data_IF_174500031831
#
_entry.id   IF_174500031831
#
_cell.length_a   1.000
_cell.length_b   1.000
_cell.length_c   1.000
_cell.angle_alpha   90.00
_cell.angle_beta   90.00
_cell.angle_gamma   90.00
#
_symmetry.space_group_name_H-M   'P 1'
#
loop_
_entity.id
_entity.type
_entity.pdbx_description
1 polymer ?
#
# COMPACT_ATOMS: atom_id res chain seq x y z
N UNK A 1 12.52 -29.88 -29.60
CA UNK A 1 11.95 -30.29 -28.01
C UNK A 1 11.19 -28.74 -27.42
N UNK A 2 12.07 -27.63 -27.23
CA UNK A 2 11.85 -26.34 -27.35
C UNK A 2 11.01 -25.63 -27.94
N UNK A 3 10.44 -25.92 -29.04
CA UNK A 3 9.59 -25.18 -30.11
C UNK A 3 8.03 -25.94 -29.75
N UNK A 4 7.82 -27.62 -29.63
CA UNK A 4 6.55 -28.09 -28.53
C UNK A 4 6.77 -27.89 -27.03
N UNK A 5 7.41 -27.39 -26.57
CA UNK A 5 7.08 -26.59 -24.81
C UNK A 5 6.22 -25.28 -25.30
N UNK A 6 7.27 -24.58 -25.88
CA UNK A 6 6.57 -23.28 -25.95
C UNK A 6 5.31 -23.10 -27.06
N UNK A 7 5.22 -23.97 -27.57
CA UNK A 7 3.48 -24.26 -28.17
C UNK A 7 2.19 -24.61 -27.08
N UNK A 8 3.06 -26.09 -26.13
CA UNK A 8 2.36 -26.35 -25.43
C UNK A 8 2.12 -25.05 -23.83
N UNK A 9 2.78 -24.00 -23.97
CA UNK A 9 2.92 -22.91 -22.93
C UNK A 9 1.61 -21.88 -23.70
N UNK A 10 1.48 -21.48 -25.17
CA UNK A 10 0.72 -20.70 -25.94
C UNK A 10 -0.89 -21.00 -25.67
N UNK A 11 -0.94 -22.49 -24.77
CA UNK A 11 -2.43 -22.97 -24.93
C UNK A 11 -2.99 -23.49 -25.98
N UNK A 12 -2.26 -23.29 -27.41
CA UNK A 12 -3.01 -23.85 -28.26
C UNK A 12 -3.14 -25.57 -28.79
N UNK A 13 -4.26 -25.92 -29.46
CA UNK A 13 -4.05 -27.29 -29.28
C UNK A 13 -3.03 -27.90 -30.74
N UNK A 14 -1.96 -28.61 -30.06
CA UNK A 14 -0.93 -29.02 -30.46
C UNK A 14 -1.26 -30.00 -31.85
N UNK A 15 -2.43 -30.50 -31.39
CA UNK A 15 -2.95 -31.77 -32.76
C UNK A 15 -3.01 -30.94 -34.60
N UNK A 16 -4.22 -29.90 -34.15
CA UNK A 16 -4.55 -28.99 -35.21
C UNK A 16 -2.96 -27.86 -35.80
N UNK A 17 -2.37 -27.85 -34.56
CA UNK A 17 -0.91 -26.91 -34.95
C UNK A 17 0.54 -27.53 -35.79
N UNK A 18 0.01 -29.06 -35.54
CA UNK A 18 0.89 -29.79 -36.00
C UNK A 18 0.54 -29.96 -37.45
N UNK A 19 -0.45 -29.63 -38.22
CA UNK A 19 -1.06 -29.82 -39.30
C UNK A 19 -0.74 -28.46 -40.23
N UNK A 20 -0.58 -27.43 -39.58
CA UNK A 20 0.10 -26.21 -39.98
C UNK A 20 1.03 -25.99 -39.89
N UNK A 21 1.87 -24.65 -41.78
CA UNK A 21 2.85 -24.36 -41.78
C UNK A 21 3.83 -24.01 -40.20
N UNK A 22 5.18 -24.16 -40.74
CA UNK A 22 6.20 -23.85 -39.70
C UNK A 22 6.04 -22.81 -39.07
N UNK A 23 5.84 -21.70 -39.91
CA UNK A 23 5.32 -20.05 -39.90
C UNK A 23 4.46 -20.49 -38.76
N UNK A 24 3.43 -20.66 -38.85
CA UNK A 24 2.29 -20.41 -37.78
C UNK A 24 2.48 -21.08 -36.45
N UNK A 25 3.47 -22.52 -36.72
CA UNK A 25 3.68 -23.25 -35.27
C UNK A 25 5.10 -21.80 -34.52
N UNK A 26 5.56 -21.56 -35.36
CA UNK A 26 6.77 -20.34 -34.75
C UNK A 26 5.91 -19.42 -34.17
N UNK A 27 5.03 -18.49 -34.74
CA UNK A 27 3.90 -17.61 -34.33
C UNK A 27 3.50 -17.83 -33.04
N UNK A 28 3.16 -19.08 -33.17
CA UNK A 28 2.57 -19.54 -31.46
C UNK A 28 3.33 -20.13 -30.67
N UNK A 29 4.76 -20.68 -30.86
CA UNK A 29 5.69 -20.57 -30.13
C UNK A 29 6.07 -19.79 -29.46
N UNK A 30 6.11 -18.67 -30.19
CA UNK A 30 6.48 -16.75 -29.83
C UNK A 30 5.73 -16.35 -28.86
N UNK A 31 4.77 -16.74 -29.05
CA UNK A 31 3.35 -16.49 -28.31
C UNK A 31 3.73 -17.29 -26.72
N UNK A 32 3.86 -18.67 -26.97
CA UNK A 32 3.94 -19.32 -25.98
C UNK A 32 5.47 -19.12 -24.93
N UNK A 33 6.65 -18.29 -25.56
CA UNK A 33 7.16 -18.24 -25.54
C UNK A 33 7.54 -16.89 -24.58
N UNK A 34 6.41 -16.09 -24.97
CA UNK A 34 6.14 -14.37 -24.13
C UNK A 34 5.69 -14.77 -22.55
N UNK A 35 4.61 -16.16 -22.71
CA UNK A 35 3.93 -16.57 -21.35
C UNK A 35 4.83 -16.97 -20.98
N UNK A 36 5.53 -17.86 -20.87
CA UNK A 36 6.75 -18.61 -20.19
C UNK A 36 7.46 -17.17 -19.62
N UNK A 37 8.47 -16.85 -20.00
CA UNK A 37 9.30 -15.33 -19.67
C UNK A 37 8.22 -14.77 -18.63
N UNK A 38 7.23 -14.26 -19.17
CA UNK A 38 6.16 -13.62 -17.72
C UNK A 38 6.11 -14.20 -16.71
N UNK A 39 5.88 -15.47 -16.77
CA UNK A 39 5.82 -16.56 -15.30
C UNK A 39 7.49 -16.13 -14.81
N UNK A 40 8.25 -16.26 -15.35
CA UNK A 40 9.80 -16.37 -15.48
C UNK A 40 10.32 -15.22 -14.44
N UNK A 41 9.71 -14.13 -15.13
CA UNK A 41 9.59 -12.91 -14.27
C UNK A 41 9.06 -12.26 -13.19
N UNK A 42 7.40 -12.99 -13.16
CA UNK A 42 6.66 -12.99 -12.36
C UNK A 42 7.26 -14.15 -10.66
N UNK A 43 8.00 -15.01 -11.18
CA UNK A 43 8.65 -15.77 -9.95
C UNK A 43 10.03 -15.37 -9.19
N UNK A 44 10.83 -14.33 -10.31
CA UNK A 44 11.85 -13.28 -9.69
C UNK A 44 11.77 -12.66 -8.66
N UNK A 45 9.80 -11.27 -9.93
CA UNK A 45 9.86 -10.39 -9.10
C UNK A 45 9.23 -10.87 -7.52
N UNK A 46 8.23 -11.78 -7.51
CA UNK A 46 7.35 -11.67 -6.11
C UNK A 46 7.96 -12.65 -5.29
N UNK A 47 9.19 -13.48 -5.74
CA UNK A 47 10.44 -14.36 -4.60
C UNK A 47 10.99 -13.33 -4.44
N UNK A 48 11.20 -11.80 -4.74
CA UNK A 48 12.37 -10.49 -4.38
C UNK A 48 11.10 -10.22 -3.57
N UNK A 49 9.91 -9.40 -4.04
CA UNK A 49 8.99 -9.20 -2.72
C UNK A 49 8.68 -9.73 -1.54
N UNK A 50 8.64 -10.93 -1.58
CA UNK A 50 8.28 -12.37 -0.53
C UNK A 50 9.49 -12.16 0.25
N UNK A 51 11.42 -12.21 0.27
CA UNK A 51 11.98 -11.82 0.67
C UNK A 51 11.63 -10.55 1.42
N UNK A 52 11.76 -9.61 0.91
CA UNK A 52 11.74 -8.68 1.85
C UNK A 52 10.15 -8.16 2.52
N UNK A 53 9.62 -9.09 2.61
CA UNK A 53 8.64 -9.07 3.59
C UNK A 53 9.20 -9.70 4.87
N UNK A 54 9.29 -11.50 4.14
CA UNK A 54 9.57 -12.39 5.86
C UNK A 54 11.04 -12.58 5.47
N UNK A 55 12.05 -11.81 5.17
CA UNK A 55 13.41 -12.66 5.74
C UNK A 55 13.97 -13.59 5.51
N UNK A 56 12.97 -14.66 5.00
CA UNK A 56 13.70 -16.19 4.05
C UNK A 56 13.13 -16.68 2.76
N UNK A 57 14.47 -16.52 2.60
CA UNK A 57 14.88 -17.27 1.31
C UNK A 57 14.01 -18.08 0.78
N UNK A 58 13.92 -19.51 1.92
CA UNK A 58 13.22 -20.71 1.71
C UNK A 58 11.47 -20.47 1.41
N UNK A 59 10.79 -19.47 2.09
CA UNK A 59 9.60 -19.53 1.66
C UNK A 59 9.56 -18.21 0.65
N UNK A 60 10.68 -17.14 0.13
CA UNK A 60 10.08 -16.61 -0.32
C UNK A 60 10.56 -17.24 -1.91
N UNK A 61 11.17 -18.63 -2.35
CA UNK A 61 11.25 -19.48 -3.38
C UNK A 61 10.19 -19.95 -3.38
N UNK A 62 9.92 -21.04 -2.23
CA UNK A 62 8.40 -21.67 -2.39
C UNK A 62 7.06 -20.77 -3.18
N UNK A 63 7.34 -19.79 -2.38
CA UNK A 63 6.08 -19.09 -2.22
C UNK A 63 6.28 -17.85 -3.84
N UNK A 64 7.01 -17.44 -4.51
CA UNK A 64 7.41 -16.94 -5.56
C UNK A 64 6.74 -18.11 -6.56
N UNK A 65 7.73 -19.41 -6.44
CA UNK A 65 7.53 -20.40 -7.27
C UNK A 65 5.90 -20.46 -7.26
N UNK A 66 4.94 -20.79 -6.55
CA UNK A 66 3.82 -21.06 -7.02
C UNK A 66 2.86 -19.91 -7.19
N UNK A 67 3.35 -18.46 -6.85
CA UNK A 67 2.80 -17.20 -8.01
C UNK A 67 3.22 -17.44 -9.13
N UNK A 68 4.66 -17.49 -9.51
CA UNK A 68 4.77 -17.58 -11.04
C UNK A 68 3.95 -18.63 -11.69
N UNK A 69 3.91 -19.68 -11.04
CA UNK A 69 2.98 -21.03 -11.56
C UNK A 69 1.30 -20.76 -11.83
N UNK A 70 0.85 -19.28 -10.76
CA UNK A 70 -0.41 -18.71 -10.84
C UNK A 70 -0.40 -18.05 -12.49
N UNK A 71 0.60 -17.46 -12.45
CA UNK A 71 0.89 -16.51 -13.90
C UNK A 71 0.52 -17.32 -14.95
N UNK A 72 1.68 -18.11 -14.39
CA UNK A 72 1.93 -19.22 -15.82
C UNK A 72 0.24 -19.12 -16.72
N UNK A 73 -0.11 -20.27 -15.78
CA UNK A 73 -1.46 -20.82 -15.56
C UNK A 73 -2.69 -19.67 -16.31
N UNK A 74 -2.68 -18.99 -16.18
CA UNK A 74 -3.73 -17.69 -15.98
C UNK A 74 -3.22 -17.39 -17.33
N UNK A 75 -1.94 -16.67 -17.37
CA UNK A 75 -1.74 -16.48 -19.37
C UNK A 75 -2.39 -17.20 -19.88
N UNK A 76 -1.85 -18.51 -19.87
CA UNK A 76 -1.98 -19.62 -20.78
C UNK A 76 -3.14 -19.75 -21.41
N UNK A 77 -4.09 -19.61 -20.05
CA UNK A 77 -5.73 -20.09 -19.91
C UNK A 77 -6.10 -19.26 -20.95
N UNK A 78 -6.07 -17.20 -21.26
CA UNK A 78 -6.13 -16.52 -21.63
C UNK A 78 -5.99 -16.18 -22.95
N UNK A 79 -4.57 -16.48 -23.24
CA UNK A 79 -4.23 -16.68 -24.67
C UNK A 79 -5.08 -18.12 -25.80
N UNK A 80 -5.36 -19.32 -24.68
CA UNK A 80 -6.10 -20.45 -25.29
C UNK A 80 -7.31 -19.86 -25.73
N UNK A 81 -7.94 -19.02 -24.41
CA UNK A 81 -9.46 -18.65 -24.57
C UNK A 81 -9.86 -17.10 -25.72
N UNK A 82 -8.89 -16.56 -25.79
CA UNK A 82 -8.81 -15.27 -27.00
C UNK A 82 -9.11 -16.19 -28.36
N UNK A 83 -10.58 -16.13 -28.92
CA UNK A 83 -10.38 -16.59 -29.95
C UNK A 83 -10.75 -15.34 -31.38
N UNK A 84 -9.90 -14.99 -32.44
CA UNK A 84 -9.89 -14.50 -33.64
C UNK A 84 -11.26 -14.66 -34.01
N UNK A 85 -12.07 -13.41 -34.35
CA UNK A 85 -12.88 -13.16 -34.59
C UNK A 85 -12.89 -11.95 -35.66
N UNK A 86 -14.01 -11.92 -36.13
CA UNK A 86 -13.98 -10.66 -37.49
C UNK A 86 -14.26 -9.51 -36.60
N UNK A 87 -14.18 -9.18 -35.58
CA UNK A 87 -14.43 -7.99 -34.94
C UNK A 87 -13.61 -7.81 -34.10
N UNK A 88 -12.64 -6.94 -33.56
CA UNK A 88 -11.72 -6.60 -32.98
C UNK A 88 -11.96 -5.74 -31.25
N UNK A 89 -12.81 -5.25 -31.63
CA UNK A 89 -13.73 -4.96 -30.26
C UNK A 89 -14.50 -6.10 -29.16
N UNK A 90 -14.61 -7.23 -29.91
CA UNK A 90 -15.37 -8.33 -29.19
C UNK A 90 -14.06 -8.92 -29.01
N UNK A 91 -12.86 -9.34 -29.77
CA UNK A 91 -11.79 -9.67 -28.48
C UNK A 91 -10.91 -8.74 -27.27
N UNK A 92 -10.87 -7.77 -27.60
CA UNK A 92 -10.72 -6.54 -26.71
C UNK A 92 -11.27 -6.61 -25.07
N UNK A 93 -12.47 -7.14 -25.75
CA UNK A 93 -13.91 -7.21 -24.64
C UNK A 93 -13.43 -8.76 -23.78
N UNK A 94 -12.80 -9.78 -24.26
CA UNK A 94 -12.51 -11.23 -24.35
C UNK A 94 -10.89 -10.93 -23.42
N UNK A 95 -10.41 -10.06 -24.00
CA UNK A 95 -9.04 -9.76 -22.88
C UNK A 95 -9.40 -8.44 -21.95
N UNK A 96 -9.91 -7.92 -21.65
CA UNK A 96 -10.37 -6.96 -20.90
C UNK A 96 -10.24 -7.32 -19.28
N UNK A 97 -11.04 -8.69 -19.15
CA UNK A 97 -10.64 -9.25 -17.59
C UNK A 97 -9.30 -8.90 -17.27
N UNK A 98 -8.09 -9.53 -18.01
CA UNK A 98 -6.92 -9.64 -18.38
C UNK A 98 -6.24 -8.51 -17.70
N UNK A 99 -6.31 -7.86 -18.38
CA UNK A 99 -6.09 -6.37 -18.77
C UNK A 99 -5.84 -5.59 -17.00
N UNK A 100 -7.46 -5.47 -16.29
CA UNK A 100 -7.33 -5.36 -15.77
C UNK A 100 -6.68 -6.04 -14.21
N UNK A 101 -6.37 -7.28 -14.21
CA UNK A 101 -5.45 -7.81 -13.77
C UNK A 101 -4.23 -7.75 -13.62
N UNK A 102 -3.22 -7.80 -14.54
CA UNK A 102 -2.17 -7.16 -15.09
C UNK A 102 -1.96 -5.61 -14.64
N UNK A 103 -3.21 -5.05 -14.87
CA UNK A 103 -2.46 -3.67 -13.87
C UNK A 103 -2.26 -3.98 -12.56
N UNK A 104 -3.44 -4.68 -11.76
CA UNK A 104 -3.64 -4.81 -10.05
C UNK A 104 -2.24 -5.39 -9.88
N UNK A 105 -1.78 -6.93 -10.88
CA UNK A 105 0.14 -7.39 -10.54
C UNK A 105 0.68 -6.66 -10.56
N UNK A 106 0.82 -5.65 -12.06
CA UNK A 106 1.70 -4.77 -12.05
C UNK A 106 1.85 -3.76 -11.01
N UNK A 107 0.94 -2.93 -9.87
CA UNK A 107 1.11 -2.29 -8.89
C UNK A 107 1.83 -2.87 -7.76
N UNK A 108 1.04 -4.00 -8.15
CA UNK A 108 1.19 -5.31 -6.39
C UNK A 108 2.91 -5.24 -6.72
N UNK A 109 3.69 -5.61 -7.49
CA UNK A 109 4.78 -5.87 -7.95
C UNK A 109 6.05 -4.48 -8.40
N UNK A 110 5.30 -3.43 -8.74
CA UNK A 110 6.21 -2.62 -9.10
C UNK A 110 7.03 -1.80 -7.68
N UNK A 111 5.60 -1.51 -6.64
CA UNK A 111 5.93 -1.02 -5.55
C UNK A 111 7.48 -1.28 -4.24
N UNK A 112 7.29 -2.76 -4.54
CA UNK A 112 8.67 -3.28 -4.02
C UNK A 112 10.05 -3.16 -4.99
N UNK A 113 9.82 -3.37 -5.80
CA UNK A 113 10.89 -3.25 -6.67
C UNK A 113 11.58 -1.92 -6.79
N UNK A 114 10.42 -0.88 -6.80
CA UNK A 114 10.75 0.51 -7.04
C UNK A 114 11.78 0.97 -5.67
N UNK A 115 10.98 0.79 -4.83
CA UNK A 115 11.66 0.84 -3.47
C UNK A 115 13.00 0.41 -3.62
N UNK A 116 13.28 -0.81 -3.75
CA UNK A 116 14.62 -1.46 -4.26
C UNK A 116 15.69 -0.91 -4.80
N UNK A 117 14.99 -0.20 -6.38
CA UNK A 117 16.13 0.30 -7.50
C UNK A 117 16.59 1.46 -6.96
N UNK A 118 15.02 2.43 -6.08
CA UNK A 118 15.72 3.62 -5.06
C UNK A 118 15.88 4.17 -4.00
N UNK A 119 16.53 2.61 -3.39
CA UNK A 119 17.26 2.26 -1.81
C UNK A 119 18.22 3.69 -1.79
N UNK A 120 18.98 3.93 -2.66
CA UNK A 120 19.85 5.06 -2.06
C UNK A 120 19.39 6.40 -1.93
N UNK A 121 18.18 6.51 -3.32
CA UNK A 121 17.72 8.09 -2.94
C UNK A 121 16.87 8.14 -1.73
N UNK A 122 16.15 7.12 -1.74
CA UNK A 122 15.22 7.14 -0.04
C UNK A 122 16.13 6.88 1.25
N UNK A 123 17.04 6.67 0.54
CA UNK A 123 18.02 6.85 1.83
C UNK A 123 18.71 8.50 2.33
N UNK A 124 18.77 8.62 0.96
CA UNK A 124 19.29 10.72 1.53
C UNK A 124 18.01 10.96 1.75
N UNK A 125 16.96 10.92 1.16
CA UNK A 125 15.29 11.75 1.70
C UNK A 125 15.11 11.46 3.36
N UNK A 126 15.63 10.04 3.89
CA UNK A 126 15.37 9.94 4.91
C UNK A 126 16.54 10.42 5.84
N UNK A 127 17.59 10.40 4.89
CA UNK A 127 19.06 11.31 6.11
C UNK A 127 18.19 12.88 6.23
N UNK A 128 17.47 13.63 5.15
CA UNK A 128 17.46 15.11 5.09
C UNK A 128 16.41 14.76 6.55
N UNK A 129 15.14 14.33 6.32
CA UNK A 129 14.18 14.23 7.42
C UNK A 129 14.63 14.10 8.43
N UNK A 130 15.81 12.53 9.28
CA UNK A 130 16.30 12.59 9.97
C UNK A 130 17.10 13.56 10.67
N UNK A 131 18.06 14.88 9.79
CA UNK A 131 18.56 15.89 9.67
C UNK A 131 17.62 17.07 10.58
N UNK A 132 16.32 17.22 9.83
CA UNK A 132 15.40 18.40 9.96
C UNK A 132 14.54 17.85 11.07
N UNK A 133 14.06 16.75 11.73
CA UNK A 133 13.91 16.69 13.25
C UNK A 133 14.67 16.77 14.31
N UNK A 134 16.13 16.02 14.22
CA UNK A 134 16.95 16.61 14.89
C UNK A 134 17.32 17.75 14.79
N UNK A 135 17.38 19.11 14.16
CA UNK A 135 16.85 20.29 13.92
C UNK A 135 15.79 20.65 15.28
N UNK A 136 14.49 20.38 14.89
CA UNK A 136 13.23 20.84 15.35
C UNK A 136 13.24 20.67 16.71
N UNK A 137 13.90 19.26 17.03
CA UNK A 137 13.99 18.79 18.39
C UNK A 137 14.96 19.66 19.19
N UNK A 138 16.16 19.79 18.69
CA UNK A 138 17.27 20.72 19.03
C UNK A 138 16.38 22.07 19.58
N UNK A 139 15.41 22.77 18.52
CA UNK A 139 14.95 24.38 18.70
C UNK A 139 14.04 23.94 19.62
N UNK A 140 13.12 22.78 19.83
CA UNK A 140 12.24 23.08 21.03
C UNK A 140 12.67 22.47 22.11
N UNK A 141 13.71 22.02 22.22
CA UNK A 141 14.56 21.91 23.51
C UNK A 141 15.25 23.37 23.75
N UNK A 142 16.02 23.93 23.06
CA UNK A 142 16.77 24.87 22.84
C UNK A 142 15.54 26.67 23.97
N UNK A 143 14.06 26.69 23.27
CA UNK A 143 13.25 27.34 24.08
C UNK A 143 12.60 26.69 25.72
N UNK A 144 12.88 25.79 26.05
CA UNK A 144 12.21 25.46 27.13
C UNK A 144 13.41 26.00 27.87
N UNK A 145 14.72 25.27 27.82
CA UNK A 145 16.02 25.71 28.49
C UNK A 145 16.97 27.12 28.52
N UNK A 146 17.07 27.35 27.24
CA UNK A 146 17.88 28.49 27.36
C UNK A 146 16.99 29.73 28.05
N UNK A 147 15.95 30.49 28.28
CA UNK A 147 15.07 31.35 28.83
C UNK A 147 15.77 31.12 30.42
N UNK A 148 15.58 30.17 31.02
CA UNK A 148 15.65 29.42 32.25
C UNK A 148 17.57 29.56 32.44
N UNK A 149 18.33 29.20 31.24
CA UNK A 149 19.78 29.57 31.91
C UNK A 149 20.07 31.61 31.90
N UNK A 150 19.25 32.03 30.83
CA UNK A 150 19.34 33.67 30.69
C UNK A 150 18.67 34.07 32.46
N UNK A 151 17.74 34.03 32.74
CA UNK A 151 17.60 34.40 33.86
C UNK A 151 18.38 33.67 34.99
N UNK A 152 18.78 33.05 34.94
CA UNK A 152 20.06 32.35 36.22
C UNK A 152 21.01 33.07 35.87
N UNK A 153 21.54 33.47 34.89
CA UNK A 153 22.84 34.06 34.58
C UNK A 153 22.01 35.46 34.80
N UNK A 154 21.08 36.04 34.85
CA UNK A 154 20.86 37.57 34.79
C UNK A 154 20.77 37.63 36.56
N UNK A 155 20.32 36.83 37.23
CA UNK A 155 20.62 36.99 38.61
C UNK A 155 22.08 36.54 39.24
N UNK A 156 22.61 35.99 38.73
CA UNK A 156 24.08 35.77 38.48
C UNK A 156 25.11 37.68 38.71
N UNK A 157 24.39 38.14 37.70
CA UNK A 157 24.65 39.88 37.12
C UNK A 157 24.10 40.46 38.45
N UNK A 158 23.03 41.06 38.51
CA UNK A 158 22.37 40.96 39.61
C UNK A 158 23.00 40.90 41.33
N UNK A 159 23.76 39.66 41.73
CA UNK A 159 24.05 39.52 42.72
C UNK A 159 25.55 40.43 42.47
N UNK A 160 26.33 39.78 41.56
CA UNK A 160 27.59 40.77 41.29
C UNK A 160 27.78 42.33 41.78
N UNK A 161 26.58 42.66 40.41
CA UNK A 161 26.03 44.16 40.79
C UNK A 161 26.08 44.46 42.43
N UNK A 162 25.69 44.37 43.38
CA UNK A 162 25.07 44.27 44.20
C UNK A 162 26.81 44.32 45.05
N UNK A 163 27.68 43.05 45.34
CA UNK A 163 29.13 43.84 45.42
C UNK A 163 30.00 45.07 45.13
N UNK A 164 29.39 45.18 43.48
CA UNK A 164 29.82 46.20 42.97
C UNK A 164 29.67 47.85 43.44
N UNK A 165 28.48 47.81 43.65
CA UNK A 165 28.22 48.79 44.58
C UNK A 165 28.36 48.62 45.61
N UNK A 166 28.54 47.78 46.97
CA UNK A 166 28.73 48.05 48.33
C UNK A 166 30.26 48.52 47.68
N UNK A 167 31.13 47.78 47.25
CA UNK A 167 32.69 48.08 47.21
C UNK A 167 32.85 49.43 46.78
N UNK A 168 32.13 49.89 45.46
CA UNK A 168 32.21 51.38 45.22
C UNK A 168 31.93 52.27 46.70
N UNK A 169 30.69 51.93 47.50
CA UNK A 169 30.71 52.62 48.75
C UNK A 169 31.95 52.69 49.68
N UNK A 170 32.17 51.43 50.11
CA UNK A 170 33.29 51.49 50.92
C UNK A 170 34.39 51.74 50.23
N UNK A 171 34.85 51.82 49.01
CA UNK A 171 35.79 52.98 48.47
C UNK A 171 36.27 54.35 48.77
N UNK A 172 34.51 54.50 48.50
CA UNK A 172 34.20 56.29 48.39
C UNK A 172 34.49 56.94 50.25
N UNK A 173 34.20 55.82 51.38
CA UNK A 173 34.54 56.18 51.97
C UNK A 173 36.21 55.68 52.32
N UNK A 174 36.74 55.10 51.93
CA UNK A 174 38.13 54.60 52.39
C UNK A 174 38.79 56.01 51.91
N UNK A 175 38.28 56.70 50.83
CA UNK A 175 39.13 58.10 50.12
C UNK A 175 38.86 58.90 51.24
N UNK A 176 37.56 59.25 51.90
CA UNK A 176 37.24 60.30 52.13
C UNK A 176 37.89 59.86 53.79
N UNK A 177 38.58 58.91 54.11
CA UNK A 177 39.27 58.99 55.70
C UNK A 177 40.52 59.23 55.42
N UNK A 178 41.26 59.00 54.47
CA UNK A 178 42.54 59.43 53.95
C UNK A 178 42.95 60.49 53.54
N UNK A 179 41.81 61.14 52.68
CA UNK A 179 41.80 62.65 52.43
C UNK A 179 41.72 64.11 53.82
N UNK A 180 40.69 63.03 54.89
CA UNK A 180 41.37 63.87 56.60
C UNK A 180 42.53 63.36 56.46
N UNK A 181 42.98 62.66 57.03
CA UNK A 181 44.52 62.56 57.45
C UNK A 181 45.58 62.88 56.55
N UNK A 182 45.45 63.13 55.33
CA UNK A 182 45.94 64.17 54.63
C UNK A 182 45.66 65.81 54.82
N UNK A 183 44.80 66.44 55.30
CA UNK A 183 44.58 67.47 55.71
C UNK A 183 43.54 67.98 54.02
N UNK A 184 43.72 67.23 53.14
CA UNK A 184 43.09 67.75 51.64
C UNK A 184 41.64 67.72 51.78
N UNK A 185 40.66 67.40 52.75
CA UNK A 185 39.46 67.66 52.93
C UNK A 185 38.82 67.45 54.29
N UNK A 186 38.14 68.26 54.76
CA UNK A 186 36.99 67.97 55.73
C UNK A 186 37.63 69.05 56.88
N UNK A 187 38.16 68.64 58.08
CA UNK A 187 39.19 69.59 58.81
C UNK A 187 40.01 70.46 58.33
N UNK A 188 40.87 70.00 57.44
CA UNK A 188 42.04 70.57 56.56
C UNK A 188 43.44 70.77 57.75
N UNK A 189 43.23 70.23 59.14
CA UNK A 189 44.54 69.62 59.89
C UNK A 189 45.21 68.15 59.40
N UNK A 190 46.29 68.27 59.23
CA UNK A 190 47.00 67.08 59.13
C UNK A 190 47.19 66.13 60.45
N UNK A 191 47.05 64.67 60.06
CA UNK A 191 47.01 63.71 61.20
C UNK A 191 45.52 63.03 61.61
N UNK A 192 45.89 61.79 62.74
CA UNK A 192 44.86 60.91 63.07
C UNK A 192 44.03 61.50 64.12
N UNK A 193 43.16 62.75 63.74
CA UNK A 193 42.49 63.49 65.36
C UNK A 193 41.13 62.66 65.28
N UNK A 194 40.47 62.74 66.03
CA UNK A 194 38.94 62.19 66.18
C UNK A 194 37.92 62.12 65.11
N UNK A 195 37.80 62.61 64.56
CA UNK A 195 37.10 62.95 63.15
C UNK A 195 37.51 62.09 62.37
N UNK A 196 38.89 62.14 62.12
CA UNK A 196 39.63 60.69 61.82
C UNK A 196 39.22 59.47 61.50
N UNK A 197 39.12 59.59 63.39
CA UNK A 197 39.07 57.88 63.74
C UNK A 197 37.28 57.40 63.05
N UNK A 198 36.46 58.71 63.82
CA UNK A 198 34.61 58.35 63.37
C UNK A 198 34.91 57.99 61.72
N UNK A 199 35.62 58.69 61.16
CA UNK A 199 35.29 58.10 59.75
C UNK A 199 36.07 57.09 59.29
N UNK A 200 37.32 56.35 60.00
CA UNK A 200 38.03 54.95 59.40
C UNK A 200 36.91 54.25 60.19
N UNK A 201 36.23 54.41 61.41
CA UNK A 201 35.34 53.20 62.39
C UNK A 201 33.75 53.14 61.53
N UNK A 202 33.81 53.99 60.73
CA UNK A 202 32.76 54.22 59.10
C UNK A 202 32.81 52.96 58.52
N UNK A 203 34.12 53.29 57.72
CA UNK A 203 34.75 52.23 56.91
C UNK A 203 35.19 51.45 56.84
N UNK A 204 35.79 50.92 58.15
CA UNK A 204 36.00 49.31 58.87
C UNK A 204 34.32 48.28 59.06
N UNK A 205 33.60 49.40 59.18
CA UNK A 205 32.11 48.87 59.42
C UNK A 205 31.58 48.32 58.19
N UNK A 206 31.64 49.51 57.18
CA UNK A 206 31.83 49.12 55.89
C UNK A 206 32.11 47.62 55.38
N UNK A 207 33.44 47.74 55.43
CA UNK A 207 34.69 46.80 54.95
C UNK A 207 33.90 45.72 55.19
N UNK A 208 33.79 45.47 56.81
CA UNK A 208 33.02 44.46 56.76
C UNK A 208 31.45 43.89 56.63
N UNK A 209 30.79 44.76 56.25
CA UNK A 209 29.71 44.44 55.90
C UNK A 209 30.01 43.79 54.00
N UNK A 210 31.09 44.51 53.32
CA UNK A 210 31.54 44.30 51.96
C UNK A 210 31.42 43.05 52.39
N UNK A 211 32.66 42.38 53.40
CA UNK A 211 33.26 40.83 53.20
C UNK A 211 32.02 40.22 53.67
N UNK A 212 31.27 40.34 54.65
CA UNK A 212 29.96 39.44 54.51
C UNK A 212 29.14 39.45 53.26
N UNK A 213 28.92 40.68 52.20
CA UNK A 213 28.14 40.40 51.27
C UNK A 213 28.39 39.46 50.35
N UNK A 214 30.52 39.61 49.90
CA UNK A 214 31.06 39.14 49.06
C UNK A 214 31.40 37.16 49.84
N UNK A 215 31.10 36.85 50.96
CA UNK A 215 30.85 35.69 50.69
C UNK A 215 30.07 34.99 51.01
N UNK A 216 28.44 35.59 51.12
CA UNK A 216 27.08 35.88 51.23
C UNK A 216 26.84 35.40 50.19
N UNK A 217 27.13 35.94 48.81
CA UNK A 217 26.99 36.04 47.49
C UNK A 217 27.31 35.27 46.80
N UNK A 218 28.91 35.21 46.95
CA UNK A 218 29.65 33.81 46.57
C UNK A 218 28.83 32.30 46.62
N UNK A 219 28.53 32.50 48.01
CA UNK A 219 27.92 30.74 47.94
C UNK A 219 26.51 30.78 47.46
N UNK A 220 25.92 31.98 46.90
CA UNK A 220 24.49 32.13 46.21
C UNK A 220 24.69 32.17 44.53
N UNK A 221 26.06 32.73 44.26
CA UNK A 221 26.55 32.69 42.65
C UNK A 221 26.77 31.17 43.01
N UNK A 222 27.69 30.36 43.15
CA UNK A 222 28.13 29.06 43.25
C UNK A 222 27.11 28.41 43.43
N UNK A 223 26.13 27.92 43.95
CA UNK A 223 25.17 27.61 43.61
C UNK A 223 24.13 27.56 42.74
N UNK A 224 24.41 29.01 42.29
CA UNK A 224 23.24 29.08 40.59
C UNK A 224 23.84 28.60 39.71
N UNK A 225 25.13 28.82 39.82
CA UNK A 225 26.40 27.93 38.49
C UNK A 225 26.37 26.26 38.64
N UNK A 226 25.89 25.73 39.78
CA UNK A 226 25.37 24.73 39.99
C UNK A 226 23.89 24.34 39.15
N UNK A 227 23.23 24.79 39.87
CA UNK A 227 22.05 24.89 39.11
C UNK A 227 21.88 25.02 37.19
N UNK A 228 23.05 25.79 36.67
CA UNK A 228 23.37 26.10 35.67
C UNK A 228 24.09 25.13 34.79
N UNK A 229 24.93 24.25 35.49
CA UNK A 229 25.51 23.41 35.02
C UNK A 229 24.61 22.04 35.31
N UNK A 230 23.49 21.74 35.81
CA UNK A 230 22.26 20.87 36.29
C UNK A 230 21.83 21.10 35.15
N UNK A 231 21.39 21.96 34.74
CA UNK A 231 20.23 22.41 33.46
C UNK A 231 21.37 21.82 31.94
N UNK A 232 21.97 22.57 31.63
CA UNK A 232 23.31 21.75 30.55
C UNK A 232 23.19 20.71 30.50
N UNK A 233 23.37 19.81 31.70
CA UNK A 233 23.40 18.44 31.98
C UNK A 233 22.15 17.86 31.58
N UNK A 234 21.25 18.15 31.61
CA UNK A 234 20.40 17.72 31.84
C UNK A 234 19.61 18.28 29.97
N UNK A 235 19.66 19.35 29.54
CA UNK A 235 19.54 19.64 28.10
C UNK A 235 20.20 18.76 27.32
N UNK A 236 21.93 18.25 27.59
CA UNK A 236 22.50 17.05 26.93
C UNK A 236 22.09 15.94 27.13
N UNK A 237 21.27 15.48 28.11
CA UNK A 237 20.58 14.38 28.54
C UNK A 237 19.69 14.07 27.77
N UNK A 238 18.70 15.06 27.42
CA UNK A 238 17.51 15.00 26.82
C UNK A 238 18.06 14.99 25.46
N UNK A 239 18.89 16.01 24.41
CA UNK A 239 19.46 15.67 23.24
C UNK A 239 19.48 14.45 23.22
N UNK A 240 20.88 13.65 23.94
CA UNK A 240 20.97 12.23 23.84
C UNK A 240 19.67 11.12 23.57
N UNK A 241 19.09 11.22 24.37
CA UNK A 241 17.86 10.57 24.84
C UNK A 241 16.84 10.86 23.83
N UNK A 242 16.84 11.72 22.96
CA UNK A 242 15.88 11.87 21.72
C UNK A 242 16.51 11.39 20.29
N UNK A 243 17.80 11.52 20.09
CA UNK A 243 18.78 10.97 19.35
C UNK A 243 18.42 9.43 18.67
N UNK A 244 18.42 8.28 19.51
CA UNK A 244 18.32 7.23 18.99
C UNK A 244 16.72 7.03 18.44
N UNK A 245 15.74 8.08 19.00
CA UNK A 245 14.13 7.68 18.33
C UNK A 245 14.47 8.22 16.93
N UNK A 246 14.88 9.40 16.74
CA UNK A 246 15.03 10.04 15.25
C UNK A 246 16.37 9.02 14.44
N UNK A 247 16.97 8.23 15.19
CA UNK A 247 18.20 7.71 14.14
C UNK A 247 17.45 6.22 14.15
N UNK A 248 16.45 5.90 14.63
CA UNK A 248 15.33 4.89 14.60
C UNK A 248 14.37 5.13 13.26
N UNK A 249 14.13 6.57 13.12
CA UNK A 249 12.81 6.28 12.02
C UNK A 249 13.57 5.98 10.61
N UNK A 250 13.36 4.93 10.58
CA UNK A 250 13.56 4.42 8.60
C UNK A 250 12.63 3.37 8.30
N UNK A 251 11.58 2.80 9.44
CA UNK A 251 10.45 2.15 9.29
C UNK A 251 9.68 2.07 7.85
N UNK A 252 8.99 1.12 7.21
CA UNK A 252 8.12 0.76 5.88
C UNK A 252 7.56 2.09 5.66
N UNK A 253 6.68 2.80 6.54
CA UNK A 253 5.67 4.13 6.16
C UNK A 253 6.74 4.92 5.84
N UNK A 254 8.21 5.15 6.74
CA UNK A 254 9.30 6.10 6.61
C UNK A 254 9.97 5.92 5.03
N UNK A 255 9.80 4.95 4.77
CA UNK A 255 10.85 4.86 3.21
C UNK A 255 9.41 4.59 2.07
N UNK A 256 8.10 4.36 2.49
CA UNK A 256 7.20 4.71 1.39
C UNK A 256 6.61 6.44 1.15
N UNK A 257 6.90 6.95 2.42
CA UNK A 257 6.77 8.03 1.97
C UNK A 257 8.10 9.05 2.18
N UNK A 258 9.37 8.95 1.84
CA UNK A 258 10.58 9.41 1.45
C UNK A 258 10.71 8.98 -0.28
N UNK A 259 10.15 7.45 -0.79
CA UNK A 259 9.47 7.50 -1.92
C UNK A 259 8.58 8.46 -2.98
N UNK A 260 7.67 9.09 -1.84
CA UNK A 260 6.72 9.84 -2.59
C UNK A 260 7.32 10.90 -2.52
N UNK A 261 8.07 11.50 -1.93
CA UNK A 261 8.91 12.88 -2.05
C UNK A 261 9.81 12.34 -3.50
N UNK A 262 10.20 11.84 -4.33
CA UNK A 262 10.60 11.50 -5.29
C UNK A 262 10.01 11.34 -6.66
N UNK A 263 10.87 12.70 -7.64
CA UNK A 263 9.69 12.41 -9.16
C UNK A 263 9.13 11.27 -9.35
N UNK A 264 8.08 11.16 -9.50
CA UNK A 264 6.91 10.50 -9.45
C UNK A 264 7.08 9.53 -11.22
N UNK A 265 7.87 10.30 -12.30
CA UNK A 265 7.97 9.82 -13.63
C UNK A 265 9.32 8.09 -13.51
N UNK A 266 10.13 7.85 -13.05
CA UNK A 266 10.98 6.82 -12.74
C UNK A 266 10.22 5.94 -12.42
N UNK A 267 9.34 6.26 -11.46
CA UNK A 267 8.38 5.32 -10.78
C UNK A 267 7.28 4.85 -11.61
N UNK A 268 6.29 5.77 -12.08
CA UNK A 268 5.42 5.61 -13.84
C UNK A 268 6.30 4.24 -14.52
N UNK A 269 7.48 4.78 -14.57
CA UNK A 269 8.17 4.34 -16.15
C UNK A 269 8.57 2.85 -15.44
N UNK A 270 8.77 2.26 -14.15
CA UNK A 270 8.89 0.58 -13.64
C UNK A 270 7.63 0.06 -13.98
N UNK A 271 6.62 1.22 -13.48
CA UNK A 271 4.86 0.30 -13.93
C UNK A 271 4.69 -0.04 -15.19
N UNK A 272 5.14 1.00 -15.92
CA UNK A 272 4.52 0.60 -17.49
C UNK A 272 5.51 -0.12 -17.61
N UNK A 273 7.04 -0.27 -17.58
CA UNK A 273 7.47 -1.62 -18.33
C UNK A 273 7.27 -3.17 -17.25
N UNK A 274 6.47 -2.96 -16.05
CA UNK A 274 5.62 -3.96 -16.08
C UNK A 274 4.68 -4.42 -16.39
N UNK A 275 3.69 -3.55 -16.80
CA UNK A 275 2.53 -3.53 -17.11
C UNK A 275 2.90 -3.93 -18.72
N UNK A 276 3.96 -2.83 -19.62
CA UNK A 276 4.21 -3.95 -20.88
C UNK A 276 4.52 -5.10 -20.78
N UNK A 277 5.28 -5.79 -19.91
CA UNK A 277 5.56 -7.35 -19.76
C UNK A 277 4.83 -8.10 -19.55
N UNK A 278 3.06 -7.42 -18.60
CA UNK A 278 2.24 -8.33 -18.61
C UNK A 278 1.67 -8.63 -19.27
N UNK A 279 1.49 -7.45 -20.19
CA UNK A 279 0.66 -7.49 -21.12
C UNK A 279 0.83 -8.09 -22.34
N UNK A 280 2.28 -8.28 -22.83
CA UNK A 280 2.91 -8.64 -24.09
C UNK A 280 2.73 -9.98 -24.52
N UNK A 281 1.76 -11.11 -23.75
CA UNK A 281 1.23 -12.01 -24.48
C UNK A 281 -0.31 -11.43 -25.36
N UNK A 282 -0.82 -10.85 -24.19
CA UNK A 282 -2.52 -10.57 -24.73
C UNK A 282 -2.07 -9.65 -26.31
N UNK A 283 -1.44 -8.60 -25.97
CA UNK A 283 -0.82 -7.42 -27.18
C UNK A 283 -0.51 -8.57 -28.29
N UNK A 284 0.37 -9.46 -27.92
CA UNK A 284 1.10 -10.10 -29.54
C UNK A 284 -0.10 -10.86 -29.80
N UNK A 285 -1.02 -11.51 -29.26
CA UNK A 285 -2.58 -12.38 -29.71
C UNK A 285 -3.45 -11.55 -30.59
N UNK A 286 -3.38 -10.60 -29.74
CA UNK A 286 -4.54 -9.22 -30.70
C UNK A 286 -3.61 -8.87 -31.37
N UNK A 287 -2.70 -8.10 -31.83
CA UNK A 287 -2.24 -7.50 -33.15
C UNK A 287 -1.68 -8.91 -34.10
N UNK A 288 -1.64 -10.45 -33.56
CA UNK A 288 -1.48 -11.64 -34.44
C UNK A 288 -2.82 -11.91 -35.29
N UNK A 289 -2.56 -11.89 -36.80
CA UNK A 289 -3.39 -11.31 -38.41
C UNK A 289 -3.97 -12.77 -37.70
N UNK A 290 -5.51 -13.42 -38.38
CA UNK A 290 -6.05 -14.58 -38.68
C UNK A 290 -5.13 -15.47 -39.17
N UNK A 291 -4.61 -16.77 -38.82
CA UNK A 291 -3.60 -17.44 -39.10
C UNK A 291 -4.48 -19.00 -39.52
N UNK A 292 -3.32 -19.95 -40.54
CA UNK A 292 -4.06 -20.98 -40.57
C UNK A 292 -4.65 -21.53 -39.51
N UNK A 293 -3.86 -21.73 -38.35
CA UNK A 293 -4.63 -22.45 -37.12
C UNK A 293 -6.57 -22.18 -36.95
N UNK A 294 -5.92 -20.36 -36.96
CA UNK A 294 -7.33 -20.26 -36.42
C UNK A 294 -8.30 -19.81 -37.31
N UNK A 295 -8.39 -20.47 -38.85
CA UNK A 295 -9.31 -20.94 -39.76
C UNK A 295 -9.69 -22.90 -39.57
N UNK A 296 -8.35 -23.22 -38.96
CA UNK A 296 -8.53 -24.77 -39.04
C UNK A 296 -10.01 -25.40 -37.89
N UNK A 297 -9.27 -24.11 -36.65
CA UNK A 297 -9.97 -24.47 -35.61
C UNK A 297 -11.64 -23.74 -35.64
N UNK A 298 -11.88 -22.84 -35.85
CA UNK A 298 -13.49 -21.95 -36.45
C UNK A 298 -13.49 -23.51 -37.13
N UNK A 299 -12.82 -23.69 -38.42
CA UNK A 299 -13.79 -24.84 -39.54
C UNK A 299 -14.13 -25.80 -38.13
N UNK A 300 -13.73 -26.59 -37.53
CA UNK A 300 -14.11 -27.51 -36.17
C UNK A 300 -15.12 -27.32 -35.58
N UNK A 301 -15.21 -26.03 -35.05
CA UNK A 301 -15.97 -25.63 -34.40
C UNK A 301 -17.38 -25.28 -35.03
N UNK A 302 -17.10 -25.05 -35.97
CA UNK A 302 -18.30 -24.72 -37.33
C UNK A 302 -18.77 -25.91 -37.59
N UNK A 303 -18.41 -27.21 -37.93
CA UNK A 303 -18.88 -28.52 -38.42
C UNK A 303 -19.53 -28.99 -37.16
N UNK A 304 -19.00 -28.74 -35.82
CA UNK A 304 -20.04 -29.36 -34.46
C UNK A 304 -21.10 -28.40 -34.41
N UNK A 305 -21.25 -27.42 -34.71
CA UNK A 305 -22.45 -26.16 -34.60
C UNK A 305 -23.09 -26.63 -35.20
N UNK A 306 -22.77 -26.65 -36.91
CA UNK A 306 -23.65 -27.25 -37.92
C UNK A 306 -24.66 -28.64 -37.40
N UNK A 307 -23.72 -29.49 -37.38
CA UNK A 307 -24.49 -31.13 -36.88
C UNK A 307 -25.07 -30.92 -35.95
N UNK A 308 -24.88 -30.15 -34.59
CA UNK A 308 -25.67 -30.33 -33.35
C UNK A 308 -27.07 -29.11 -34.28
N UNK A 309 -27.05 -28.31 -34.70
CA UNK A 309 -28.34 -27.35 -35.42
C UNK A 309 -28.87 -28.26 -36.23
N UNK A 310 -28.72 -29.07 -37.05
CA UNK A 310 -28.96 -30.15 -37.55
C UNK A 310 -30.09 -30.97 -37.12
N UNK A 311 -29.33 -31.74 -35.65
CA UNK A 311 -29.89 -32.66 -34.71
C UNK A 311 -31.00 -32.18 -34.18
N UNK A 312 -30.93 -30.58 -33.57
CA UNK A 312 -32.04 -29.75 -33.00
C UNK A 312 -33.02 -29.64 -33.76
N UNK A 313 -32.65 -29.36 -35.02
CA UNK A 313 -34.34 -28.76 -36.23
C UNK A 313 -34.04 -30.54 -36.78
N UNK A 314 -33.85 -31.62 -36.51
CA UNK A 314 -34.72 -32.91 -37.05
C UNK A 314 -35.30 -33.32 -36.18
N UNK A 315 -35.25 -33.01 -34.63
CA UNK A 315 -36.38 -33.84 -33.27
C UNK A 315 -37.05 -32.37 -33.47
N UNK A 316 -36.92 -31.29 -33.67
CA UNK A 316 -38.14 -30.31 -34.05
C UNK A 316 -39.32 -30.56 -34.69
N UNK A 317 -38.91 -31.32 -36.27
CA UNK A 317 -39.20 -31.83 -37.24
C UNK A 317 -40.37 -33.13 -36.93
N UNK A 318 -39.32 -34.13 -36.72
CA UNK A 318 -40.13 -35.26 -35.51
C UNK A 318 -40.90 -35.28 -34.72
N UNK A 319 -40.90 -34.29 -33.78
CA UNK A 319 -41.95 -33.82 -32.56
C UNK A 319 -43.19 -33.19 -33.33
N UNK A 320 -42.66 -32.14 -34.49
CA UNK A 320 -44.08 -31.75 -34.72
C UNK A 320 -44.97 -32.77 -35.80
N UNK A 321 -44.30 -33.28 -36.52
CA UNK A 321 -45.10 -34.33 -37.73
C UNK A 321 -45.64 -35.47 -36.82
N UNK A 322 -45.12 -36.12 -35.62
CA UNK A 322 -45.68 -36.70 -34.63
C UNK A 322 -46.71 -36.10 -33.99
N UNK A 323 -46.64 -35.05 -33.36
CA UNK A 323 -47.68 -34.35 -32.63
C UNK A 323 -48.96 -34.06 -34.06
N UNK A 324 -49.17 -33.89 -35.73
CA UNK A 324 -50.28 -33.85 -36.59
C UNK A 324 -50.29 -35.22 -36.82
N UNK A 325 -49.31 -36.03 -37.11
CA UNK A 325 -49.93 -37.41 -37.31
C UNK A 325 -50.97 -37.96 -35.89
N UNK A 326 -50.88 -37.46 -34.57
CA UNK A 326 -51.14 -37.91 -33.66
C UNK A 326 -53.06 -37.47 -33.68
N UNK A 327 -52.91 -35.94 -34.41
CA UNK A 327 -53.81 -35.10 -34.11
C UNK A 327 -55.13 -35.87 -35.29
N UNK A 328 -54.32 -35.97 -36.10
CA UNK A 328 -55.07 -36.82 -37.80
C UNK A 328 -55.68 -38.01 -37.11
N UNK A 329 -54.64 -39.00 -36.62
CA UNK A 329 -55.34 -40.34 -36.08
C UNK A 329 -56.59 -40.41 -34.93
N UNK A 330 -56.23 -39.00 -34.28
CA UNK A 330 -57.63 -39.05 -33.20
C UNK A 330 -58.47 -38.15 -33.77
N UNK A 331 -58.35 -37.31 -34.72
CA UNK A 331 -59.74 -36.80 -35.77
C UNK A 331 -60.31 -37.99 -36.52
N UNK A 332 -59.51 -38.94 -37.00
CA UNK A 332 -60.09 -39.93 -37.47
C UNK A 332 -60.66 -40.94 -36.90
N UNK A 333 -60.49 -41.31 -35.45
CA UNK A 333 -60.74 -42.12 -34.36
C UNK A 333 -62.20 -41.51 -33.91
N UNK A 334 -62.04 -40.01 -33.96
CA UNK A 334 -63.48 -39.27 -33.51
C UNK A 334 -64.54 -38.92 -34.42
N UNK A 335 -64.27 -39.46 -35.79
CA UNK A 335 -65.08 -39.89 -37.17
C UNK A 335 -65.64 -41.17 -37.48
N UNK A 336 -65.17 -42.04 -36.32
CA UNK A 336 -65.53 -43.28 -36.89
C UNK A 336 -67.04 -43.51 -36.32
N UNK A 337 -67.88 -44.33 -37.12
CA UNK A 337 -69.30 -44.46 -37.00
C UNK A 337 -69.40 -45.52 -35.73
N UNK A 338 -68.18 -46.79 -36.20
CA UNK A 338 -68.08 -47.76 -35.13
C UNK A 338 -68.46 -47.76 -33.80
N UNK A 339 -66.77 -46.52 -33.30
CA UNK A 339 -66.76 -46.31 -32.05
C UNK A 339 -68.03 -45.53 -31.12
N UNK A 340 -68.44 -44.46 -32.43
CA UNK A 340 -69.69 -43.70 -32.07
C UNK A 340 -70.87 -44.36 -31.54
N UNK A 341 -70.74 -45.84 -31.89
CA UNK A 341 -72.35 -46.45 -31.91
C UNK A 341 -71.78 -47.62 -31.03
N UNK A 342 -70.47 -48.11 -30.19
CA UNK A 342 -69.79 -48.53 -29.14
C UNK A 342 -69.79 -47.67 -28.00
N UNK A 343 -70.05 -46.73 -27.76
CA UNK A 343 -69.80 -46.05 -27.10
C UNK A 343 -71.39 -45.51 -27.03
N UNK A 344 -72.04 -45.04 -27.42
CA UNK A 344 -73.62 -44.73 -27.43
C UNK A 344 -74.16 -46.29 -26.82
N UNK A 345 -73.72 -47.60 -27.42
CA UNK A 345 -74.75 -48.84 -26.68
C UNK A 345 -73.67 -48.43 -25.21
N UNK A 346 -72.71 -48.36 -25.12
CA UNK A 346 -71.95 -48.59 -23.81
C UNK A 346 -73.06 -47.37 -23.00
N UNK A 347 -72.96 -45.94 -22.94
CA UNK A 347 -73.96 -44.96 -22.51
C UNK A 347 -75.42 -45.52 -22.19
N UNK A 348 -75.89 -45.65 -23.41
CA UNK A 348 -77.30 -47.11 -23.33
C UNK A 348 -77.52 -47.46 -22.18
N UNK A 349 -76.31 -48.75 -22.26
CA UNK A 349 -76.53 -49.61 -20.76
C UNK A 349 -75.84 -49.06 -19.68
N UNK A 350 -75.49 -48.06 -19.52
CA UNK A 350 -75.25 -47.27 -18.03
C UNK A 350 -76.83 -46.24 -17.98
N UNK A 351 -77.23 -45.56 -18.87
CA UNK A 351 -78.30 -45.21 -18.69
C UNK A 351 -79.55 -46.18 -17.87
N UNK A 352 -80.18 -47.19 -18.60
CA UNK A 352 -80.73 -48.38 -18.00
C UNK A 352 -80.64 -48.81 -16.81
N UNK A 353 -79.38 -49.03 -16.76
CA UNK A 353 -78.58 -49.63 -15.24
C UNK A 353 -78.95 -48.43 -13.98
N UNK A 354 -78.47 -47.11 -14.63
CA UNK A 354 -79.44 -45.86 -13.65
C UNK A 354 -81.06 -46.01 -13.50
N UNK A 355 -81.60 -46.30 -14.71
CA UNK A 355 -82.87 -46.05 -14.18
C UNK A 355 -83.88 -47.29 -13.60
N UNK A 356 -82.98 -48.53 -14.09
CA UNK A 356 -83.27 -50.17 -12.89
C UNK A 356 -82.81 -49.85 -11.92
N UNK A 357 -81.87 -49.34 -11.34
CA UNK A 357 -81.40 -49.08 -10.03
C UNK A 357 -82.54 -48.05 -9.29
N UNK A 358 -82.66 -46.60 -10.16
CA UNK A 358 -83.81 -45.33 -9.82
C UNK A 358 -85.29 -46.47 -9.79
N UNK A 359 -86.08 -47.29 -10.20
CA UNK A 359 -86.94 -47.53 -10.39
C UNK A 359 -86.71 -49.10 -9.05
N UNK A 360 -85.93 -49.80 -8.98
CA UNK A 360 -85.39 -50.75 -7.52
C UNK A 360 -85.78 -49.73 -6.05
N UNK A 361 -84.96 -48.56 -6.40
CA UNK A 361 -85.53 -47.92 -5.29
C UNK A 361 -86.63 -47.31 -4.83
N UNK A 362 -87.05 -46.69 -6.18
CA UNK A 362 -88.70 -46.62 -5.69
C UNK A 362 -89.97 -47.36 -5.28
N UNK A 363 -89.81 -48.64 -5.94
CA UNK A 363 -90.18 -49.76 -5.35
C UNK A 363 -90.07 -50.96 -4.30
N UNK A 364 -88.78 -50.15 -3.44
CA UNK A 364 -88.30 -50.59 -1.86
C UNK A 364 -89.49 -49.85 -1.04
N UNK A 365 -89.49 -48.57 -1.63
CA UNK A 365 -89.98 -47.48 -0.81
C UNK A 365 -91.35 -47.72 -0.73
N UNK A 366 -92.24 -48.75 -1.30
CA UNK A 366 -93.95 -48.78 -1.73
C UNK A 366 -93.69 -50.11 -0.74
#
# INVERSE_FOLDING_TARGET
MLQRFFIFCSGADTEILKTCSNGEQNKYAGIGATVFFTAVMAFIASGYALYTVFDNIYTSIFFGFIWGLLIFNLDRYIVSTIKKKDNFKSELLQAAPRIILAIIIAVVISKPLEMKIFEKEINQVLLEEKNSMTLNNKEQLALQYTPKIQSLNQDIANLKGEIATKEAETNALYDTYISEAEGTAGTGLLGKGPVYKEKRDKHDAALAELNTLKETNAVKIAGIEAQITALETDYNTAVTNSQPIIDGFDGLMARINALGKLPWFPSFFIFLLFLAIETAPIIAKLLAPKGEYDFKFEEQESVVATWVTQKVEQRKLLLSTDGEINEKIYTDIKNEEELYQYKKKKAEELLRLQADSFHNVQVKGL
#
